data_IF_638539048636
#
_entry.id   IF_638539048636
#
_cell.length_a   1.000
_cell.length_b   1.000
_cell.length_c   1.000
_cell.angle_alpha   90.00
_cell.angle_beta   90.00
_cell.angle_gamma   90.00
#
_symmetry.space_group_name_H-M   'P 1'
#
loop_
_entity.id
_entity.type
_entity.pdbx_description
1 polymer ?
#
# COMPACT_ATOMS: atom_id res chain seq x y z
N UNK A 1 -18.81 -3.80 -21.27
CA UNK A 1 -17.70 -3.77 -22.78
C UNK A 1 -16.22 -3.32 -21.56
N UNK A 2 -15.37 -3.91 -22.02
CA UNK A 2 -13.98 -4.03 -21.65
C UNK A 2 -13.43 -2.45 -22.25
N UNK A 3 -12.67 -2.50 -21.51
CA UNK A 3 -11.95 -0.95 -22.42
C UNK A 3 -11.13 -0.98 -23.55
N UNK A 4 -10.57 -2.60 -23.08
CA UNK A 4 -9.76 -2.71 -24.27
C UNK A 4 -10.41 -3.11 -25.67
N UNK A 5 -11.85 -3.26 -25.48
CA UNK A 5 -12.81 -3.72 -26.63
C UNK A 5 -13.07 -2.17 -27.18
N UNK A 6 -12.45 -1.44 -26.22
CA UNK A 6 -12.89 0.39 -27.88
C UNK A 6 -11.93 0.49 -28.59
N UNK A 7 -12.25 1.43 -29.22
CA UNK A 7 -11.61 1.75 -30.18
C UNK A 7 -10.18 2.46 -30.19
N UNK A 8 -9.24 2.68 -31.08
CA UNK A 8 -7.95 3.58 -30.02
C UNK A 8 -8.61 4.97 -30.11
N UNK A 9 -9.04 5.54 -30.66
CA UNK A 9 -9.68 6.92 -30.44
C UNK A 9 -10.30 6.78 -28.83
N UNK A 10 -11.39 6.10 -28.47
CA UNK A 10 -11.95 5.91 -27.35
C UNK A 10 -11.20 5.84 -26.29
N UNK A 11 -9.89 5.10 -26.54
CA UNK A 11 -9.33 4.49 -25.84
C UNK A 11 -8.60 5.97 -25.30
N UNK A 12 -7.61 6.55 -26.10
CA UNK A 12 -7.25 7.98 -25.98
C UNK A 12 -7.62 8.75 -25.16
N UNK A 13 -9.38 8.92 -25.53
CA UNK A 13 -10.16 9.82 -25.16
C UNK A 13 -10.29 9.35 -23.46
N UNK A 14 -10.20 8.67 -23.35
CA UNK A 14 -10.58 8.04 -21.88
C UNK A 14 -9.34 8.21 -21.15
N UNK A 15 -8.04 8.21 -21.61
CA UNK A 15 -6.66 8.54 -20.95
C UNK A 15 -6.74 10.06 -20.35
N UNK A 16 -7.08 10.44 -21.66
CA UNK A 16 -7.30 12.49 -21.30
C UNK A 16 -8.01 12.67 -20.14
N UNK A 17 -9.52 12.12 -20.32
CA UNK A 17 -10.00 12.33 -19.49
C UNK A 17 -10.02 11.88 -17.70
N UNK A 18 -8.70 10.79 -17.69
CA UNK A 18 -8.29 9.89 -16.83
C UNK A 18 -7.40 11.46 -15.69
N UNK A 19 -6.36 11.66 -16.93
CA UNK A 19 -5.33 12.92 -16.46
C UNK A 19 -6.15 14.02 -16.37
N UNK A 20 -7.00 14.78 -17.10
CA UNK A 20 -7.84 16.04 -16.07
C UNK A 20 -8.39 15.51 -15.13
N UNK A 21 -8.72 14.54 -14.95
CA UNK A 21 -9.87 14.15 -13.37
C UNK A 21 -8.72 14.23 -12.09
N UNK A 22 -7.28 13.83 -12.43
CA UNK A 22 -6.33 13.50 -11.66
C UNK A 22 -5.75 15.04 -11.54
N UNK A 23 -5.64 15.76 -12.44
CA UNK A 23 -5.01 17.02 -12.52
C UNK A 23 -6.02 18.22 -11.65
N UNK A 24 -7.53 17.54 -11.74
CA UNK A 24 -8.61 18.46 -10.64
C UNK A 24 -8.50 17.67 -9.18
N UNK A 25 -8.34 16.91 -9.05
CA UNK A 25 -7.69 16.41 -7.84
C UNK A 25 -6.60 16.73 -6.93
N UNK A 26 -5.64 17.20 -7.98
CA UNK A 26 -4.69 17.90 -7.37
C UNK A 26 -4.67 19.34 -6.88
N UNK A 27 -5.43 20.16 -8.06
CA UNK A 27 -5.72 21.29 -7.98
C UNK A 27 -6.91 21.56 -6.35
N UNK A 28 -7.66 20.34 -6.33
CA UNK A 28 -8.47 20.50 -5.13
C UNK A 28 -7.97 20.11 -4.29
N UNK A 29 -6.76 19.71 -3.97
CA UNK A 29 -5.95 18.74 -2.90
C UNK A 29 -6.46 19.46 -1.52
N UNK A 30 -6.09 20.31 -0.78
CA UNK A 30 -6.58 21.20 -0.08
C UNK A 30 -7.92 20.64 0.47
N UNK A 31 -8.99 21.34 -0.55
CA UNK A 31 -10.52 20.76 0.16
C UNK A 31 -10.70 19.35 -0.12
N UNK A 32 -10.15 18.73 -1.18
CA UNK A 32 -10.46 16.79 -0.87
C UNK A 32 -9.53 16.24 0.59
N UNK A 33 -8.80 17.20 1.15
CA UNK A 33 -8.21 16.94 2.52
C UNK A 33 -9.29 16.75 3.82
N UNK A 34 -9.74 18.00 3.56
CA UNK A 34 -10.96 18.63 4.50
C UNK A 34 -12.15 17.75 4.38
N UNK A 35 -12.39 16.88 3.58
CA UNK A 35 -13.48 16.10 3.28
C UNK A 35 -13.22 14.81 3.57
N UNK A 36 -11.75 14.42 3.66
CA UNK A 36 -11.35 13.46 3.97
C UNK A 36 -11.69 13.30 5.52
N UNK A 37 -11.25 14.01 6.29
CA UNK A 37 -11.50 14.19 8.03
C UNK A 37 -13.02 14.01 8.12
N UNK A 38 -13.78 14.63 7.23
CA UNK A 38 -15.59 14.11 7.79
C UNK A 38 -15.62 12.90 6.79
N UNK A 39 -15.53 11.96 6.17
CA UNK A 39 -15.60 10.82 5.52
C UNK A 39 -14.96 10.05 6.61
N UNK A 40 -13.76 9.85 7.20
CA UNK A 40 -13.16 8.64 7.86
C UNK A 40 -14.40 9.04 9.33
N UNK A 41 -14.77 10.29 9.82
CA UNK A 41 -15.78 9.90 10.89
C UNK A 41 -17.31 8.91 10.27
N UNK A 42 -17.39 8.81 9.26
CA UNK A 42 -18.87 8.18 8.88
C UNK A 42 -18.44 6.66 8.74
N UNK A 43 -19.15 6.36 9.84
CA UNK A 43 -19.16 4.79 9.97
C UNK A 43 -19.67 3.89 9.02
N UNK A 44 -19.68 3.27 7.83
CA UNK A 44 -19.37 2.71 6.82
C UNK A 44 -20.00 1.31 6.47
N UNK A 45 -19.75 0.52 7.70
CA UNK A 45 -20.11 -0.57 8.26
C UNK A 45 -20.65 -0.86 9.12
N UNK A 46 -21.23 -1.99 9.74
CA UNK A 46 -21.60 -2.53 10.80
C UNK A 46 -21.05 -4.31 11.10
N UNK A 47 -20.33 -4.75 10.43
CA UNK A 47 -19.77 -6.02 10.12
C UNK A 47 -18.82 -5.93 9.24
N UNK A 48 -17.25 -6.63 9.79
CA UNK A 48 -16.44 -7.40 8.94
C UNK A 48 -15.64 -8.48 9.10
N UNK A 49 -14.78 -9.13 8.29
CA UNK A 49 -14.33 -10.09 8.63
C UNK A 49 -12.93 -9.80 10.09
N UNK A 50 -12.50 -11.21 10.75
CA UNK A 50 -11.97 -11.16 12.00
C UNK A 50 -10.14 -10.26 11.73
N UNK A 51 -10.20 -10.67 10.13
CA UNK A 51 -8.73 -9.65 9.71
C UNK A 51 -9.04 -8.50 9.49
N UNK A 52 -10.30 -8.14 9.37
CA UNK A 52 -10.38 -6.32 9.14
C UNK A 52 -10.58 -6.04 10.59
N UNK A 53 -11.05 -6.27 11.42
CA UNK A 53 -11.20 -5.75 12.76
C UNK A 53 -9.27 -6.02 13.34
N UNK A 54 -8.89 -7.07 12.94
CA UNK A 54 -7.36 -6.69 12.95
C UNK A 54 -6.67 -5.62 12.52
N UNK A 55 -6.94 -5.34 11.53
CA UNK A 55 -6.71 -3.61 10.90
C UNK A 55 -6.88 -2.83 11.21
N UNK A 56 -7.81 -2.55 11.78
CA UNK A 56 -9.01 -1.58 12.72
C UNK A 56 -8.24 -1.67 13.87
N UNK A 57 -7.86 -2.32 14.87
CA UNK A 57 -7.21 -2.23 15.77
C UNK A 57 -5.73 -2.02 15.89
N UNK A 58 -5.15 -2.66 14.72
CA UNK A 58 -3.93 -2.36 14.09
C UNK A 58 -3.50 -0.27 14.40
N UNK A 59 -4.79 -0.12 13.25
CA UNK A 59 -5.21 1.66 13.61
C UNK A 59 -5.23 2.29 14.42
N UNK A 60 -5.89 1.85 15.51
CA UNK A 60 -6.37 2.14 16.86
C UNK A 60 -4.72 2.47 17.39
N UNK A 61 -4.05 1.02 17.57
CA UNK A 61 -2.36 1.24 18.34
C UNK A 61 -1.94 1.85 17.57
N UNK A 62 -1.73 2.42 16.60
CA UNK A 62 -0.70 3.15 15.64
C UNK A 62 -1.74 4.92 16.14
N UNK A 63 -2.76 5.04 16.68
CA UNK A 63 -3.29 6.40 16.69
C UNK A 63 -3.98 7.29 15.35
N UNK A 64 -3.95 6.44 14.60
CA UNK A 64 -4.58 6.79 13.09
C UNK A 64 -5.74 6.51 12.56
N UNK A 65 -6.52 5.39 13.36
CA UNK A 65 -7.73 4.52 12.86
C UNK A 65 -8.59 6.11 12.53
N UNK A 66 -9.42 7.09 13.40
CA UNK A 66 -9.84 8.53 13.30
C UNK A 66 -9.52 8.72 11.50
N UNK A 67 -8.28 8.91 10.91
CA UNK A 67 -7.26 9.72 10.10
C UNK A 67 -8.10 8.51 8.55
N UNK A 68 -8.48 7.21 9.03
CA UNK A 68 -8.15 6.03 7.96
C UNK A 68 -9.89 6.03 7.52
N UNK A 69 -9.89 5.33 6.50
CA UNK A 69 -11.36 4.73 5.91
C UNK A 69 -11.25 3.72 5.57
N UNK A 70 -11.78 2.80 6.16
CA UNK A 70 -12.31 1.41 5.98
C UNK A 70 -13.71 0.69 4.94
N UNK A 71 -13.08 0.48 3.91
CA UNK A 71 -14.08 0.64 2.78
C UNK A 71 -14.03 -0.81 2.34
N UNK A 72 -15.59 -1.46 2.37
CA UNK A 72 -15.61 -2.74 1.79
C UNK A 72 -15.94 -2.33 0.60
N UNK A 73 -15.77 -3.51 -0.78
CA UNK A 73 -15.54 -3.63 -2.00
C UNK A 73 -16.06 -4.83 -2.48
N UNK A 74 -16.69 -4.69 -3.50
CA UNK A 74 -17.77 -5.93 -4.26
C UNK A 74 -16.62 -6.83 -4.40
N UNK A 75 -16.75 -8.26 -3.85
CA UNK A 75 -16.29 -9.56 -4.28
C UNK A 75 -15.34 -10.04 -5.32
N UNK A 76 -16.26 -9.18 -6.83
CA UNK A 76 -15.38 -9.51 -8.32
C UNK A 76 -14.65 -8.24 -8.41
N UNK A 77 -14.26 -7.30 -7.23
CA UNK A 77 -13.38 -5.97 -7.65
C UNK A 77 -12.02 -6.78 -8.10
N UNK A 78 -11.69 -7.23 -7.64
CA UNK A 78 -9.98 -7.21 -8.32
C UNK A 78 -10.14 -7.67 -9.95
N UNK A 79 -11.37 -8.12 -10.16
CA UNK A 79 -11.63 -8.67 -11.73
C UNK A 79 -11.73 -7.14 -12.54
N UNK A 80 -11.59 -6.61 -11.71
CA UNK A 80 -11.82 -5.03 -12.83
C UNK A 80 -10.73 -4.69 -13.11
N UNK A 81 -10.92 -3.59 -13.73
CA UNK A 81 -9.56 -2.76 -14.58
C UNK A 81 -8.98 -2.04 -13.49
N UNK A 82 -7.98 -1.56 -13.10
CA UNK A 82 -7.19 -0.91 -11.82
C UNK A 82 -8.26 0.86 -11.66
N UNK A 83 -7.96 1.49 -13.15
CA UNK A 83 -9.38 2.94 -12.80
C UNK A 83 -10.02 2.35 -12.06
N UNK A 84 -11.05 1.43 -12.80
CA UNK A 84 -12.50 1.56 -12.00
C UNK A 84 -12.54 1.13 -10.65
N UNK A 85 -11.55 0.02 -9.82
CA UNK A 85 -10.95 -0.22 -8.55
C UNK A 85 -10.91 1.44 -8.27
N UNK A 86 -10.36 2.49 -8.44
CA UNK A 86 -9.33 3.91 -8.08
C UNK A 86 -10.61 4.38 -8.03
N UNK A 87 -11.75 4.48 -8.86
CA UNK A 87 -13.04 5.52 -8.69
C UNK A 87 -13.85 4.76 -7.58
N UNK A 88 -13.94 3.07 -7.82
CA UNK A 88 -14.80 2.83 -6.23
C UNK A 88 -14.48 2.95 -5.07
N UNK A 89 -13.21 3.29 -4.47
CA UNK A 89 -13.01 4.05 -3.11
C UNK A 89 -12.62 5.58 -3.30
N UNK A 90 -13.32 6.27 -4.58
CA UNK A 90 -12.77 7.71 -4.65
C UNK A 90 -11.37 7.90 -4.91
N UNK A 91 -10.77 7.02 -5.06
CA UNK A 91 -9.01 7.49 -5.51
C UNK A 91 -8.80 8.66 -6.61
N UNK A 92 -8.12 9.51 -5.91
CA UNK A 92 -7.47 11.02 -7.33
C UNK A 92 -7.28 9.96 -8.21
N UNK A 93 -6.38 9.24 -8.05
CA UNK A 93 -6.29 7.95 -9.88
C UNK A 93 -5.54 6.87 -9.50
N UNK A 94 -5.06 6.13 -10.36
CA UNK A 94 -4.66 4.57 -10.19
C UNK A 94 -3.58 4.76 -9.37
N UNK A 95 -2.86 5.45 -9.34
CA UNK A 95 -1.19 6.31 -8.83
C UNK A 95 -1.67 6.21 -7.59
N UNK A 96 -2.68 6.26 -6.67
CA UNK A 96 -2.84 6.58 -5.17
C UNK A 96 -3.53 4.62 -4.57
N UNK A 97 -3.87 4.36 -5.76
CA UNK A 97 -4.14 2.35 -5.30
C UNK A 97 -2.57 2.12 -5.31
N UNK A 98 -2.26 1.01 -3.78
CA UNK A 98 -1.22 0.96 -3.40
C UNK A 98 -1.17 -0.52 -2.96
N UNK A 99 -0.17 -1.32 -3.05
CA UNK A 99 -0.18 -2.54 -2.65
C UNK A 99 0.90 -2.52 -1.71
N UNK A 100 0.76 -3.86 -0.36
CA UNK A 100 1.71 -4.45 0.87
C UNK A 100 2.00 -5.69 0.09
N UNK A 101 3.30 -5.90 -0.04
CA UNK A 101 3.82 -7.50 -0.16
C UNK A 101 5.02 -7.45 1.03
N UNK A 102 5.42 -8.58 1.31
CA UNK A 102 5.89 -9.26 1.92
C UNK A 102 7.19 -9.23 1.27
N UNK A 103 8.27 -8.44 1.62
CA UNK A 103 9.89 -9.84 0.88
C UNK A 103 10.97 -10.22 1.55
N UNK A 104 11.09 -11.37 0.91
CA UNK A 104 11.97 -12.22 1.97
C UNK A 104 13.67 -11.42 1.51
N UNK A 105 14.58 -11.40 2.13
CA UNK A 105 15.67 -11.67 1.74
C UNK A 105 16.03 -13.03 2.11
N UNK A 106 16.03 -14.31 1.11
CA UNK A 106 16.32 -15.42 1.68
C UNK A 106 17.60 -15.78 1.44
N UNK A 107 18.80 -14.99 1.60
CA UNK A 107 20.04 -15.04 1.87
C UNK A 107 20.56 -14.38 2.66
N UNK A 108 19.67 -13.83 3.81
CA UNK A 108 19.71 -13.45 5.44
C UNK A 108 20.10 -15.09 5.78
N UNK A 109 21.28 -14.62 6.76
CA UNK A 109 22.06 -15.38 8.03
C UNK A 109 21.54 -16.09 9.31
N UNK A 110 20.02 -14.74 9.57
CA UNK A 110 19.09 -15.30 10.37
C UNK A 110 17.95 -14.93 10.04
N UNK A 111 16.73 -15.28 11.08
CA UNK A 111 15.49 -15.82 11.09
C UNK A 111 15.15 -14.54 12.07
N UNK A 112 15.53 -13.60 12.64
CA UNK A 112 15.58 -12.18 13.53
C UNK A 112 15.21 -11.36 12.55
N UNK A 113 13.77 -10.81 12.44
CA UNK A 113 13.33 -9.42 12.14
C UNK A 113 13.40 -7.95 13.25
N UNK A 114 14.27 -8.52 14.31
CA UNK A 114 14.04 -7.40 15.52
C UNK A 114 14.90 -6.31 15.23
N UNK A 115 15.52 -6.45 14.09
CA UNK A 115 16.98 -5.03 13.39
C UNK A 115 15.85 -4.79 11.85
N UNK A 116 15.62 -3.25 11.92
CA UNK A 116 15.37 -2.99 11.17
C UNK A 116 16.37 -2.85 9.81
N UNK A 117 17.50 -2.47 10.19
CA UNK A 117 18.06 -2.22 9.35
C UNK A 117 19.09 -3.62 8.78
N UNK A 118 18.80 -4.91 9.09
CA UNK A 118 18.77 -6.25 8.23
C UNK A 118 18.16 -7.46 8.97
N UNK A 119 16.93 -6.42 8.30
CA UNK A 119 15.94 -7.88 8.27
C UNK A 119 15.68 -8.68 7.76
N UNK A 120 15.57 -10.45 7.93
CA UNK A 120 15.22 -10.86 6.94
C UNK A 120 13.79 -10.49 6.44
N UNK A 121 12.49 -9.95 6.21
CA UNK A 121 11.56 -9.80 5.94
C UNK A 121 11.29 -8.24 5.93
N UNK A 122 11.12 -7.48 4.80
CA UNK A 122 10.44 -6.38 4.54
C UNK A 122 8.36 -6.46 3.85
N UNK A 123 8.29 -5.30 4.62
CA UNK A 123 6.54 -4.97 4.29
C UNK A 123 6.85 -3.68 3.58
N UNK A 124 6.72 -4.01 1.91
CA UNK A 124 6.92 -2.99 1.01
C UNK A 124 5.91 -2.84 0.63
N UNK A 125 5.66 -1.14 0.75
CA UNK A 125 4.44 -0.25 -0.31
C UNK A 125 4.98 0.01 -1.53
N UNK A 126 4.27 -0.49 -2.58
CA UNK A 126 4.42 0.13 -3.27
C UNK A 126 3.02 0.52 -4.41
N UNK A 127 2.72 1.39 -5.61
CA UNK A 127 2.14 1.90 -6.46
C UNK A 127 1.77 0.45 -6.90
N UNK A 128 0.11 0.24 -7.43
CA UNK A 128 0.01 -1.14 -8.30
C UNK A 128 0.35 -0.82 -9.94
N UNK A 129 0.79 0.48 -10.18
CA UNK A 129 1.05 1.07 -11.43
C UNK A 129 2.64 0.76 -11.82
N UNK A 130 3.42 0.25 -10.71
CA UNK A 130 4.69 0.03 -10.70
C UNK A 130 5.18 -1.07 -10.04
N UNK A 131 5.87 -1.92 -11.16
CA UNK A 131 6.82 -2.91 -10.04
C UNK A 131 7.82 -2.81 -8.47
N UNK A 132 8.37 -3.82 -8.27
CA UNK A 132 9.34 -3.14 -6.87
C UNK A 132 10.66 -3.26 -7.94
N UNK A 133 11.70 -1.97 -7.91
CA UNK A 133 12.61 -2.45 -8.14
C UNK A 133 13.77 -3.18 -7.21
N UNK A 134 14.01 -4.64 -7.28
CA UNK A 134 14.29 -5.19 -5.90
C UNK A 134 15.88 -4.61 -5.96
N UNK A 135 16.70 -4.26 -7.27
CA UNK A 135 17.74 -4.23 -7.28
C UNK A 135 18.01 -2.57 -6.81
N UNK A 136 17.21 -1.80 -6.41
CA UNK A 136 17.08 -0.43 -5.53
C UNK A 136 17.05 -0.81 -4.64
N UNK A 137 16.00 -1.42 -3.82
CA UNK A 137 15.55 -1.86 -2.64
C UNK A 137 16.81 -2.78 -1.94
N UNK A 138 17.68 -3.27 -2.89
CA UNK A 138 19.07 -4.20 -2.52
C UNK A 138 19.83 -2.91 -1.86
N UNK A 139 20.32 -1.72 -2.69
CA UNK A 139 21.42 -0.89 -2.41
C UNK A 139 20.31 -0.09 -1.43
N UNK A 140 19.57 0.28 -1.10
CA UNK A 140 19.00 0.85 0.08
C UNK A 140 19.45 0.14 1.08
N UNK A 141 18.62 -1.54 1.68
CA UNK A 141 18.82 -1.79 2.32
C UNK A 141 21.19 -1.97 2.50
N UNK A 142 21.38 -2.26 2.05
CA UNK A 142 22.85 -1.93 1.99
C UNK A 142 23.63 -1.13 3.00
N UNK A 143 22.55 0.12 2.39
CA UNK A 143 22.63 1.44 2.97
C UNK A 143 22.55 1.38 4.76
N UNK A 144 21.90 1.14 4.93
CA UNK A 144 21.41 1.18 6.47
C UNK A 144 22.38 0.49 7.16
N UNK A 145 23.10 -0.58 7.16
CA UNK A 145 24.54 -0.83 7.58
C UNK A 145 25.81 -0.64 6.89
N UNK A 146 25.64 0.71 6.55
CA UNK A 146 26.83 1.25 5.66
C UNK A 146 28.21 0.37 4.53
N UNK A 147 26.97 -0.15 4.22
CA UNK A 147 27.51 -1.45 3.61
C UNK A 147 28.82 -2.46 4.22
N UNK A 148 28.65 -2.79 5.13
CA UNK A 148 29.46 -3.53 5.88
C UNK A 148 29.05 -4.75 6.00
N UNK A 149 28.38 -5.51 5.56
CA UNK A 149 27.31 -7.08 5.53
C UNK A 149 27.79 -6.92 3.79
N UNK A 150 28.07 -7.99 3.19
CA UNK A 150 28.61 -8.54 2.01
C UNK A 150 27.30 -8.29 1.12
N UNK A 151 26.93 -7.57 -0.38
CA UNK A 151 26.18 -8.06 -1.38
C UNK A 151 25.39 -9.39 -1.43
N UNK A 152 26.54 -10.30 -1.14
CA UNK A 152 26.22 -11.50 -1.33
C UNK A 152 25.05 -11.99 -0.19
N UNK A 153 25.09 -11.43 0.57
CA UNK A 153 23.83 -12.21 1.84
C UNK A 153 22.60 -10.95 1.61
N UNK A 154 22.38 -10.75 0.39
CA UNK A 154 21.54 -10.00 0.15
C UNK A 154 20.44 -10.68 -0.96
N UNK A 155 18.96 -10.45 -1.12
CA UNK A 155 18.50 -11.71 -2.19
C UNK A 155 17.10 -11.42 -1.87
N UNK A 156 16.37 -10.50 -2.26
CA UNK A 156 15.00 -9.88 -2.03
C UNK A 156 14.37 -11.01 -3.21
N UNK A 157 13.45 -12.06 -2.87
CA UNK A 157 12.50 -11.95 -3.58
C UNK A 157 10.72 -12.13 -2.57
N UNK A 158 9.45 -12.27 -2.96
CA UNK A 158 8.29 -12.57 -2.40
C UNK A 158 8.59 -13.46 -1.81
N UNK A 159 7.97 -13.12 -0.09
CA UNK A 159 7.99 -14.42 0.54
C UNK A 159 6.84 -15.50 -0.07
N UNK A 160 6.84 -16.59 0.16
CA UNK A 160 5.97 -17.43 -0.03
C UNK A 160 4.62 -16.79 1.03
N UNK A 161 3.50 -17.39 0.12
CA UNK A 161 2.07 -16.44 0.91
C UNK A 161 1.68 -16.96 2.01
N UNK A 162 2.34 -18.29 2.62
CA UNK A 162 2.22 -18.95 3.99
C UNK A 162 3.01 -18.55 5.15
N UNK A 163 4.12 -17.81 4.57
CA UNK A 163 4.91 -17.41 5.30
C UNK A 163 4.44 -15.98 5.98
N UNK A 164 4.32 -15.07 4.27
CA UNK A 164 3.29 -13.90 4.68
C UNK A 164 2.16 -14.18 5.17
N UNK A 165 1.26 -15.18 5.58
CA UNK A 165 -0.04 -15.12 6.56
C UNK A 165 0.39 -14.97 7.93
N UNK A 166 1.50 -16.04 8.28
CA UNK A 166 2.09 -16.38 9.12
C UNK A 166 2.50 -14.83 10.24
N UNK A 167 3.20 -14.39 9.31
CA UNK A 167 3.99 -12.73 9.38
C UNK A 167 2.82 -11.68 9.69
N UNK A 168 2.22 -11.70 9.29
CA UNK A 168 0.90 -10.02 8.87
C UNK A 168 -0.44 -10.75 9.05
N UNK A 169 -1.33 -11.76 9.32
CA UNK A 169 -1.74 -12.59 10.03
C UNK A 169 -3.04 -12.24 8.56
N UNK A 170 -2.29 -11.90 7.12
CA UNK A 170 -3.63 -11.52 5.91
C UNK A 170 -2.88 -12.23 4.55
N UNK A 171 -4.30 -12.67 4.12
CA UNK A 171 -4.36 -13.11 3.25
C UNK A 171 -3.97 -12.51 1.71
N UNK A 172 -3.20 -13.21 1.17
CA UNK A 172 -2.91 -12.85 -0.40
C UNK A 172 -4.09 -11.64 -0.98
N UNK A 173 -3.77 -10.60 -1.32
CA UNK A 173 -4.77 -9.60 -1.83
C UNK A 173 -4.99 -8.74 -0.63
N UNK A 174 -5.22 -9.34 0.58
CA UNK A 174 -5.35 -8.44 1.71
C UNK A 174 -4.47 -7.93 2.77
N UNK A 175 -3.28 -8.11 1.77
CA UNK A 175 -2.41 -7.15 2.99
C UNK A 175 -1.83 -6.12 3.38
N UNK A 176 -1.88 -5.71 4.41
CA UNK A 176 -2.11 -4.43 4.97
C UNK A 176 -0.67 -4.11 5.88
N UNK A 177 -0.12 -3.08 6.01
CA UNK A 177 0.97 -2.91 6.72
C UNK A 177 0.83 -2.25 7.79
N UNK A 178 -0.18 -2.05 8.50
CA UNK A 178 -0.89 -1.87 9.79
C UNK A 178 -1.64 -3.44 10.57
N UNK A 179 -1.47 -3.58 12.17
CA UNK A 179 -2.23 -4.76 12.57
C UNK A 179 -1.34 -5.91 12.44
N UNK A 180 -0.34 -5.72 11.77
CA UNK A 180 0.23 -7.20 11.67
C UNK A 180 0.71 -8.21 12.55
N UNK A 181 0.80 -9.75 12.71
CA UNK A 181 0.98 -10.45 13.69
C UNK A 181 2.26 -10.33 14.40
N UNK A 182 3.56 -9.87 13.38
CA UNK A 182 4.87 -9.10 14.04
C UNK A 182 5.12 -7.71 13.45
N UNK A 183 6.00 -7.50 14.14
CA UNK A 183 6.73 -6.32 13.74
C UNK A 183 7.34 -6.52 12.23
N UNK A 184 7.35 -6.69 11.50
CA UNK A 184 7.74 -6.62 10.16
C UNK A 184 7.79 -5.04 10.02
N UNK A 185 9.23 -4.45 9.06
CA UNK A 185 10.20 -3.08 9.06
C UNK A 185 8.71 -2.65 7.86
N UNK A 186 8.53 -1.71 7.73
CA UNK A 186 7.91 -0.82 6.17
C UNK A 186 9.09 -0.30 5.55
N UNK A 187 8.92 -0.72 4.13
CA UNK A 187 9.31 0.11 3.60
C UNK A 187 8.60 1.06 2.38
N UNK A 188 8.22 1.96 2.33
CA UNK A 188 7.33 3.05 1.42
C UNK A 188 8.10 3.17 -0.07
N UNK A 189 7.50 2.97 -0.91
CA UNK A 189 8.46 3.51 -2.24
C UNK A 189 8.11 5.66 -1.89
N UNK A 190 9.31 6.00 -2.68
CA UNK A 190 9.30 7.48 -2.26
C UNK A 190 8.27 8.34 -3.52
N UNK A 191 7.93 7.34 -4.64
CA UNK A 191 6.47 8.29 -5.53
C UNK A 191 5.69 8.31 -5.16
N UNK A 192 5.42 7.46 -3.64
CA UNK A 192 3.60 7.32 -2.91
C UNK A 192 4.39 8.91 -2.17
N UNK A 193 5.12 9.62 -1.79
CA UNK A 193 5.33 10.78 -1.08
C UNK A 193 5.07 12.26 -2.03
N UNK A 194 4.90 11.57 -2.86
CA UNK A 194 4.88 12.64 -4.39
C UNK A 194 3.75 12.73 -4.93
N UNK A 195 2.40 11.84 -4.11
CA UNK A 195 1.04 12.07 -4.22
C UNK A 195 0.45 13.23 -4.50
N UNK A 196 -0.67 13.73 -4.91
CA UNK A 196 -1.61 14.97 -4.61
C UNK A 196 -2.70 14.62 -5.12
N UNK A 197 -3.74 14.46 -4.29
CA UNK A 197 -3.91 14.72 -2.97
C UNK A 197 -2.66 13.37 -2.37
N UNK A 198 -2.33 13.80 -0.96
CA UNK A 198 -1.18 12.83 -0.32
C UNK A 198 -2.13 11.76 0.60
N UNK A 199 -2.76 10.82 -0.37
CA UNK A 199 -3.55 9.90 0.45
C UNK A 199 -3.25 8.58 -0.28
N UNK A 200 -3.14 7.20 0.09
CA UNK A 200 -3.01 5.80 -0.69
C UNK A 200 -4.26 5.15 -0.41
N UNK A 201 -4.44 4.35 -1.14
CA UNK A 201 -5.53 3.12 -0.65
C UNK A 201 -5.01 1.63 -0.92
N UNK A 202 -4.66 0.89 0.21
CA UNK A 202 -4.27 -0.66 0.59
C UNK A 202 -5.27 -1.89 0.53
N UNK A 203 -4.39 -2.89 0.57
CA UNK A 203 -5.91 -3.71 1.17
C UNK A 203 -5.86 -3.58 2.79
N UNK A 204 -7.40 -4.01 3.08
CA UNK A 204 -7.38 -3.92 4.75
C UNK A 204 -8.00 -5.66 5.32
N UNK A 205 -6.90 -6.06 5.16
CA UNK A 205 -6.60 -7.43 6.04
C UNK A 205 -7.39 -8.66 5.54
N UNK A 206 -8.32 -7.99 4.32
CA UNK A 206 -9.43 -9.13 3.18
C UNK A 206 -9.28 -8.19 2.22
N UNK A 207 -9.17 -9.36 0.98
CA UNK A 207 -9.32 -9.02 -0.56
C UNK A 207 -10.48 -7.72 -0.80
N UNK A 208 -12.06 -7.93 0.03
CA UNK A 208 -12.80 -7.24 -0.30
C UNK A 208 -13.00 -6.43 0.31
N UNK A 209 -11.62 -5.41 1.08
CA UNK A 209 -11.71 -4.24 1.91
C UNK A 209 -10.82 -3.87 1.81
N UNK A 210 -10.63 -2.28 1.49
CA UNK A 210 -9.53 -1.42 1.59
C UNK A 210 -9.48 -0.27 2.48
N UNK A 211 -8.45 -0.11 3.01
CA UNK A 211 -7.69 0.80 3.98
C UNK A 211 -7.49 2.30 2.85
N UNK A 212 -8.18 3.52 2.92
CA UNK A 212 -7.60 4.54 2.68
C UNK A 212 -6.70 5.29 4.18
N UNK A 213 -5.71 6.04 3.60
CA UNK A 213 -4.90 6.50 4.56
C UNK A 213 -4.14 7.79 4.02
N UNK A 214 -3.83 9.18 5.06
CA UNK A 214 -2.93 9.74 4.06
C UNK A 214 -1.50 9.40 4.67
N UNK A 215 -0.32 9.82 3.76
CA UNK A 215 0.64 9.17 3.25
C UNK A 215 1.39 9.74 4.46
N UNK A 216 1.00 11.41 4.87
CA UNK A 216 1.68 11.59 6.57
C UNK A 216 1.09 10.72 7.65
N UNK A 217 0.03 10.31 8.03
CA UNK A 217 -0.23 9.57 9.13
C UNK A 217 0.36 8.74 9.14
N UNK A 218 0.57 7.58 7.99
CA UNK A 218 1.04 6.46 7.95
C UNK A 218 2.54 6.64 7.84
N UNK A 219 3.43 7.30 7.51
CA UNK A 219 4.76 7.71 7.94
C UNK A 219 4.87 7.80 9.28
N UNK A 220 4.14 8.69 9.53
CA UNK A 220 4.43 9.47 11.40
C UNK A 220 4.33 8.07 12.43
N UNK A 221 3.46 7.24 12.28
CA UNK A 221 2.92 6.09 12.81
C UNK A 221 3.87 4.83 12.81
N UNK A 222 4.03 4.42 12.01
CA UNK A 222 4.86 3.70 11.19
C UNK A 222 6.13 3.44 11.30
N UNK A 223 6.73 4.80 11.67
CA UNK A 223 8.11 5.17 11.59
C UNK A 223 8.73 4.18 10.18
N UNK A 224 8.19 4.09 9.07
CA UNK A 224 8.62 3.45 7.84
C UNK A 224 9.60 3.93 7.32
N UNK A 225 10.73 3.14 6.61
CA UNK A 225 11.95 3.81 5.46
C UNK A 225 10.99 4.32 4.18
N UNK A 226 11.41 5.25 3.76
CA UNK A 226 11.30 5.95 2.54
C UNK A 226 12.37 5.78 1.37
N UNK A 227 12.11 5.10 0.15
CA UNK A 227 13.19 5.19 -0.55
C UNK A 227 12.50 5.28 -2.37
N UNK A 228 13.70 5.26 -2.81
CA UNK A 228 13.27 5.33 -4.35
C UNK A 228 13.15 3.85 -4.30
N UNK A 229 11.81 3.35 -5.26
CA UNK A 229 11.77 2.10 -5.66
C UNK A 229 11.52 1.63 -7.14
N UNK A 230 11.50 2.81 -7.94
CA UNK A 230 10.82 2.85 -9.15
C UNK A 230 11.99 2.48 -9.99
#
# INVERSE_FOLDING_TARGET
MLVNNLSEKDQQAIRVLQKEISSLYAAVSTDYMVEWDQECKKQRYTECPDSVKQVEQGARDLGILEKCQIIPVESDYYDWELQQRAFRVNAPSKEHMCKSVVLENTRCTHEDISDPLYSRYYCVITQYVKPVNTQKLLNFCRGLKNKEISKKFYNYRLADSEVSFELTGYKSGGVCPVGMKQHIPIILAESITKLEPAVIYLGAGHIDWKLGVPVSSLIQSTNCFVTDLD
#
